data_IF_759119131628
#
_entry.id   IF_759119131628
#
_cell.length_a   1.000
_cell.length_b   1.000
_cell.length_c   1.000
_cell.angle_alpha   90.00
_cell.angle_beta   90.00
_cell.angle_gamma   90.00
#
_symmetry.space_group_name_H-M   'P 1'
#
loop_
_entity.id
_entity.type
_entity.pdbx_description
1 polymer ?
#
# COMPACT_ATOMS: atom_id res chain seq x y z
N UNK A 1 -9.02 -17.43 -6.81
CA UNK A 1 -7.54 -17.70 -6.71
C UNK A 1 -7.69 -18.87 -5.49
N UNK A 2 -7.36 -20.18 -6.11
CA UNK A 2 -6.72 -21.41 -5.21
C UNK A 2 -5.36 -21.52 -5.36
N UNK A 3 -4.79 -22.48 -4.36
CA UNK A 3 -3.14 -22.74 -4.47
C UNK A 3 -3.02 -25.03 -4.70
N UNK A 4 -2.85 -24.74 -5.58
CA UNK A 4 -2.38 -26.45 -6.22
C UNK A 4 -1.08 -26.55 -5.98
N UNK A 5 -0.83 -27.83 -5.14
CA UNK A 5 0.44 -28.27 -4.92
C UNK A 5 0.33 -29.65 -5.68
N UNK A 6 1.20 -29.61 -6.56
CA UNK A 6 1.68 -30.13 -7.81
C UNK A 6 3.27 -30.98 -7.16
N UNK A 7 3.31 -32.04 -7.67
CA UNK A 7 4.37 -33.25 -7.05
C UNK A 7 5.00 -34.06 -8.40
N UNK A 8 6.10 -33.52 -9.17
CA UNK A 8 6.55 -33.95 -10.39
C UNK A 8 7.92 -34.93 -10.39
N UNK A 9 8.08 -35.23 -11.03
CA UNK A 9 10.08 -35.95 -10.99
C UNK A 9 10.51 -35.23 -10.95
N UNK A 10 10.83 -33.85 -11.62
CA UNK A 10 11.71 -32.40 -12.01
C UNK A 10 10.59 -31.24 -12.25
N UNK A 11 11.70 -30.25 -12.03
CA UNK A 11 11.30 -28.55 -12.25
C UNK A 11 10.46 -28.71 -13.17
N UNK A 12 10.97 -29.23 -14.32
CA UNK A 12 10.71 -29.00 -16.02
C UNK A 12 9.28 -29.55 -15.97
N UNK A 13 9.14 -30.90 -15.68
CA UNK A 13 7.75 -31.56 -15.65
C UNK A 13 6.71 -31.09 -14.66
N UNK A 14 7.22 -30.62 -13.83
CA UNK A 14 6.14 -29.94 -12.93
C UNK A 14 5.76 -28.27 -13.60
N UNK A 15 6.66 -27.65 -13.82
CA UNK A 15 6.31 -26.28 -15.10
C UNK A 15 4.95 -26.77 -16.18
N UNK A 16 5.58 -27.96 -16.51
CA UNK A 16 4.74 -28.65 -18.01
C UNK A 16 3.73 -28.67 -17.65
N UNK A 17 3.05 -29.49 -16.25
CA UNK A 17 1.81 -29.93 -15.89
C UNK A 17 0.96 -28.65 -15.25
N UNK A 18 1.34 -27.57 -14.59
CA UNK A 18 1.05 -26.34 -14.53
C UNK A 18 0.09 -25.83 -15.52
N UNK A 19 1.15 -25.87 -16.92
CA UNK A 19 0.65 -25.07 -17.92
C UNK A 19 -0.33 -25.79 -18.43
N UNK A 20 -0.22 -27.33 -18.41
CA UNK A 20 -1.53 -28.26 -19.35
C UNK A 20 -2.56 -28.02 -18.64
N UNK A 21 -2.29 -27.99 -17.12
CA UNK A 21 -3.68 -28.04 -16.66
C UNK A 21 -4.46 -26.41 -16.10
N UNK A 22 -3.69 -25.62 -16.17
CA UNK A 22 -4.16 -24.63 -16.03
C UNK A 22 -4.21 -23.42 -16.81
N UNK A 23 -2.97 -23.78 -17.66
CA UNK A 23 -2.81 -22.53 -18.76
C UNK A 23 -1.58 -21.73 -18.41
N UNK A 24 -1.17 -20.31 -19.18
CA UNK A 24 -0.32 -19.98 -19.09
C UNK A 24 -0.58 -18.56 -17.79
N UNK A 25 -1.76 -18.39 -17.46
CA UNK A 25 -1.90 -17.80 -16.04
C UNK A 25 -1.82 -17.94 -14.71
N UNK A 26 -1.12 -19.24 -14.59
CA UNK A 26 -0.61 -19.95 -13.24
C UNK A 26 0.38 -19.32 -12.55
N UNK A 27 0.02 -18.60 -11.73
CA UNK A 27 1.61 -18.38 -10.96
C UNK A 27 2.13 -19.44 -9.87
N UNK A 28 3.42 -19.51 -10.13
CA UNK A 28 4.16 -20.48 -9.12
C UNK A 28 4.86 -19.51 -8.14
N UNK A 29 4.43 -19.91 -6.66
CA UNK A 29 4.81 -18.90 -5.73
C UNK A 29 5.83 -20.07 -4.73
N UNK A 30 6.18 -21.05 -5.16
CA UNK A 30 7.46 -22.27 -4.71
C UNK A 30 7.52 -23.04 -5.52
N UNK A 31 8.31 -23.34 -5.31
CA UNK A 31 9.73 -24.29 -6.09
C UNK A 31 10.17 -24.97 -5.19
N UNK A 32 10.30 -26.12 -4.72
CA UNK A 32 10.94 -26.99 -3.84
C UNK A 32 11.34 -28.58 -3.79
N UNK A 33 12.19 -28.82 -3.31
CA UNK A 33 12.68 -30.43 -4.07
C UNK A 33 12.66 -31.29 -2.60
N UNK A 34 11.45 -32.02 -2.35
CA UNK A 34 11.34 -32.62 -1.00
C UNK A 34 10.86 -33.87 -1.53
N UNK A 35 11.56 -34.96 -0.75
CA UNK A 35 12.04 -36.37 -1.19
C UNK A 35 12.26 -37.09 -2.43
N UNK A 36 13.19 -36.62 -3.37
CA UNK A 36 13.65 -36.84 -4.53
C UNK A 36 12.68 -36.23 -5.70
N UNK A 37 11.54 -35.93 -5.23
CA UNK A 37 10.62 -35.07 -6.31
C UNK A 37 10.53 -33.38 -6.20
N UNK A 38 10.34 -33.02 -7.20
CA UNK A 38 9.88 -31.47 -6.89
C UNK A 38 8.58 -30.96 -6.59
N UNK A 39 8.76 -29.83 -5.65
CA UNK A 39 7.38 -29.47 -5.21
C UNK A 39 6.44 -28.04 -5.80
N UNK A 40 6.05 -28.14 -6.22
CA UNK A 40 5.38 -26.83 -6.89
C UNK A 40 4.29 -26.32 -6.21
N UNK A 41 3.85 -25.15 -5.81
CA UNK A 41 2.80 -24.40 -4.98
C UNK A 41 2.17 -23.71 -6.48
N UNK A 42 1.33 -23.56 -6.89
CA UNK A 42 0.60 -22.69 -7.95
C UNK A 42 -0.61 -22.43 -7.53
N UNK A 43 -0.53 -20.76 -7.24
CA UNK A 43 -1.70 -20.23 -7.46
C UNK A 43 -2.81 -20.06 -8.41
N UNK A 44 -3.72 -20.35 -9.13
CA UNK A 44 -4.76 -20.51 -10.29
C UNK A 44 -5.82 -19.56 -10.26
N UNK A 45 -6.74 -18.90 -10.80
CA UNK A 45 -7.84 -18.22 -10.93
C UNK A 45 -8.51 -19.40 -11.27
N UNK A 46 -9.77 -20.40 -10.57
CA UNK A 46 -10.48 -21.73 -11.20
C UNK A 46 -11.61 -20.55 -11.82
N UNK A 47 -11.68 -19.38 -11.75
CA UNK A 47 -12.85 -18.84 -12.61
C UNK A 47 -12.78 -18.90 -14.75
N UNK A 48 -10.97 -18.19 -14.08
CA UNK A 48 -10.59 -18.15 -15.50
C UNK A 48 -10.01 -19.19 -16.67
N UNK A 49 -9.71 -20.67 -15.04
CA UNK A 49 -9.47 -21.69 -15.79
C UNK A 49 -10.70 -22.55 -16.43
N UNK A 50 -11.75 -22.20 -16.00
CA UNK A 50 -13.05 -23.12 -16.20
C UNK A 50 -13.21 -22.62 -17.58
N UNK A 51 -13.36 -21.17 -18.14
CA UNK A 51 -13.24 -20.67 -19.39
C UNK A 51 -12.45 -21.21 -20.50
N UNK A 52 -11.45 -21.44 -19.94
CA UNK A 52 -10.22 -22.08 -21.31
C UNK A 52 -10.80 -23.89 -21.00
N UNK A 53 -11.80 -24.59 -20.49
CA UNK A 53 -11.36 -26.04 -20.37
C UNK A 53 -12.36 -26.34 -20.56
N UNK A 54 -13.61 -25.51 -21.33
CA UNK A 54 -15.33 -25.65 -21.81
C UNK A 54 -15.35 -26.21 -23.19
N UNK A 55 -13.49 -26.51 -23.91
CA UNK A 55 -13.95 -26.77 -25.29
C UNK A 55 -13.21 -28.48 -25.17
N UNK A 56 -12.96 -29.38 -24.22
CA UNK A 56 -13.13 -30.55 -23.99
C UNK A 56 -13.26 -31.21 -23.08
N UNK A 57 -13.90 -32.32 -23.16
CA UNK A 57 -14.43 -33.36 -22.70
C UNK A 57 -14.46 -33.28 -21.45
N UNK A 58 -15.33 -32.99 -20.25
CA UNK A 58 -15.52 -33.88 -19.20
C UNK A 58 -15.02 -35.22 -18.38
N UNK A 59 -14.37 -34.73 -17.88
CA UNK A 59 -13.81 -36.70 -16.77
C UNK A 59 -14.08 -35.81 -15.08
N UNK A 60 -14.28 -36.36 -14.66
CA UNK A 60 -14.51 -35.84 -12.95
C UNK A 60 -13.44 -36.04 -12.51
N UNK A 61 -13.06 -35.08 -11.84
CA UNK A 61 -11.76 -35.23 -10.45
C UNK A 61 -12.24 -34.46 -9.88
N UNK A 62 -12.81 -35.12 -8.88
CA UNK A 62 -13.19 -34.55 -7.51
C UNK A 62 -11.75 -34.19 -6.51
N UNK A 63 -10.78 -33.67 -6.83
CA UNK A 63 -10.05 -33.01 -5.94
C UNK A 63 -10.31 -32.20 -5.07
N UNK A 64 -10.49 -32.53 -4.07
CA UNK A 64 -10.31 -31.23 -2.87
C UNK A 64 -9.37 -30.14 -2.85
N UNK A 65 -10.16 -28.45 -3.32
CA UNK A 65 -9.81 -27.24 -3.09
C UNK A 65 -9.12 -27.11 -2.22
N UNK A 66 -7.53 -27.24 -2.14
CA UNK A 66 -6.95 -26.27 -0.69
C UNK A 66 -6.93 -25.33 -0.91
N UNK A 67 -6.96 -24.90 0.46
CA UNK A 67 -7.65 -23.21 0.63
C UNK A 67 -6.15 -22.79 0.57
N UNK A 68 -6.16 -21.68 0.55
CA UNK A 68 -4.31 -20.74 0.52
C UNK A 68 -3.99 -20.81 1.33
N UNK A 69 -5.24 -20.24 2.80
CA UNK A 69 -4.97 -20.01 4.21
C UNK A 69 -4.12 -21.20 4.62
N UNK A 70 -5.23 -22.47 4.97
CA UNK A 70 -4.34 -23.83 5.35
C UNK A 70 -2.65 -24.02 4.84
N UNK A 71 -2.19 -23.89 3.42
CA UNK A 71 -1.04 -24.40 3.09
C UNK A 71 -0.02 -22.65 3.74
N UNK A 72 -0.66 -21.56 3.74
CA UNK A 72 0.24 -20.61 3.85
C UNK A 72 0.29 -21.05 5.78
N UNK A 73 -0.83 -21.29 6.52
CA UNK A 73 -0.87 -21.73 7.87
C UNK A 73 0.12 -22.79 7.93
N UNK A 74 0.23 -23.76 7.29
CA UNK A 74 1.20 -25.05 7.55
C UNK A 74 2.80 -24.61 7.48
N UNK A 75 3.05 -23.71 6.56
CA UNK A 75 4.09 -23.34 6.11
C UNK A 75 4.98 -22.15 7.39
N UNK A 76 4.44 -21.47 8.04
CA UNK A 76 3.93 -20.74 9.18
C UNK A 76 4.59 -21.60 10.26
N UNK A 77 3.57 -22.23 10.52
CA UNK A 77 3.71 -23.19 11.35
C UNK A 77 4.97 -23.85 11.95
N UNK A 78 5.47 -24.55 10.76
CA UNK A 78 6.48 -25.37 10.57
C UNK A 78 7.68 -24.50 10.50
N UNK A 79 7.60 -23.52 10.21
CA UNK A 79 9.48 -21.79 10.54
C UNK A 79 8.96 -21.90 11.87
N UNK A 80 8.82 -22.14 13.25
CA UNK A 80 8.76 -21.66 14.27
C UNK A 80 9.26 -22.84 14.84
N UNK A 81 9.59 -23.94 14.52
CA UNK A 81 10.06 -25.61 15.45
C UNK A 81 11.68 -25.19 15.57
N UNK A 82 12.30 -23.97 14.94
CA UNK A 82 13.60 -24.17 15.32
C UNK A 82 14.30 -23.04 16.21
N UNK A 83 13.58 -23.02 16.94
CA UNK A 83 14.57 -21.99 18.21
C UNK A 83 14.38 -22.58 19.56
N UNK A 84 15.75 -23.08 19.69
CA UNK A 84 16.46 -23.48 21.38
C UNK A 84 15.58 -23.84 22.36
N UNK A 85 15.76 -25.36 22.63
CA UNK A 85 15.33 -26.10 23.88
C UNK A 85 15.36 -24.91 25.01
N UNK A 86 14.59 -24.55 25.72
CA UNK A 86 14.03 -24.31 27.17
C UNK A 86 13.24 -24.48 27.60
N UNK A 87 12.70 -26.07 28.64
CA UNK A 87 11.67 -26.02 28.94
C UNK A 87 10.90 -25.44 29.91
N UNK A 88 10.13 -24.77 29.32
CA UNK A 88 9.03 -23.45 30.44
C UNK A 88 7.69 -24.56 30.34
N UNK A 89 6.77 -24.14 31.26
CA UNK A 89 5.57 -25.26 31.62
C UNK A 89 4.65 -24.92 30.23
N UNK A 90 4.19 -25.76 29.96
CA UNK A 90 2.93 -25.64 29.52
C UNK A 90 1.28 -24.77 29.88
N UNK A 91 1.83 -23.01 29.25
CA UNK A 91 0.75 -22.76 29.39
C UNK A 91 0.14 -23.04 27.89
N UNK A 92 -1.30 -23.97 27.39
CA UNK A 92 -2.15 -24.26 26.33
C UNK A 92 -2.49 -22.69 25.97
N UNK A 93 -2.35 -21.75 24.40
CA UNK A 93 -2.71 -20.70 24.23
C UNK A 93 -4.20 -20.85 24.24
N UNK A 94 -4.82 -19.46 25.09
CA UNK A 94 -6.21 -19.60 25.35
C UNK A 94 -6.83 -19.67 23.77
N UNK A 95 -8.25 -20.24 24.04
CA UNK A 95 -8.72 -20.71 22.73
C UNK A 95 -9.47 -19.24 21.86
N UNK A 96 -9.44 -17.81 22.53
CA UNK A 96 -9.54 -16.55 21.85
C UNK A 96 -7.98 -16.10 21.03
N UNK A 97 -6.83 -16.48 21.68
CA UNK A 97 -5.70 -16.05 21.18
C UNK A 97 -5.24 -16.67 19.78
N UNK A 98 -5.80 -18.72 19.83
CA UNK A 98 -5.78 -18.83 18.51
C UNK A 98 -6.63 -18.55 17.61
N UNK A 99 -8.01 -17.92 17.75
CA UNK A 99 -8.84 -17.51 17.26
C UNK A 99 -8.21 -16.26 16.05
N UNK A 100 -7.54 -15.27 16.99
CA UNK A 100 -6.90 -14.03 16.98
C UNK A 100 -5.84 -14.12 15.74
N UNK A 101 -5.15 -15.54 16.56
CA UNK A 101 -3.91 -15.34 15.11
C UNK A 101 -4.70 -16.25 14.00
N UNK A 102 -5.63 -17.13 13.46
CA UNK A 102 -6.43 -17.11 12.24
C UNK A 102 -6.72 -16.30 11.45
N UNK A 103 -7.28 -15.13 12.34
CA UNK A 103 -8.38 -14.37 11.39
C UNK A 103 -6.73 -13.34 11.18
N UNK A 104 -5.99 -13.18 11.49
CA UNK A 104 -4.76 -12.32 11.32
C UNK A 104 -3.98 -13.20 10.36
N UNK A 105 -3.93 -14.51 9.78
CA UNK A 105 -3.20 -15.46 9.03
C UNK A 105 -4.16 -14.97 7.87
N UNK A 106 -5.58 -15.55 7.93
CA UNK A 106 -6.30 -15.04 6.89
C UNK A 106 -5.98 -13.59 6.33
N UNK A 107 -6.05 -12.51 6.81
CA UNK A 107 -5.83 -11.42 6.67
C UNK A 107 -4.35 -11.19 5.82
N UNK A 108 -3.58 -11.31 6.40
CA UNK A 108 -2.19 -11.63 5.64
C UNK A 108 -2.19 -12.42 4.46
N UNK A 109 -3.24 -13.68 4.15
CA UNK A 109 -3.20 -14.15 2.90
C UNK A 109 -4.25 -13.05 2.14
N UNK A 110 -4.98 -12.54 2.38
CA UNK A 110 -5.77 -11.60 1.37
C UNK A 110 -5.14 -10.56 1.24
N UNK A 111 -4.07 -10.25 1.78
CA UNK A 111 -3.28 -9.15 1.70
C UNK A 111 -2.05 -9.58 0.29
N UNK A 112 -1.62 -10.39 0.36
CA UNK A 112 -0.74 -10.93 -0.36
C UNK A 112 -1.10 -11.13 -1.62
N UNK A 113 -2.45 -11.53 -1.92
CA UNK A 113 -3.14 -11.95 -2.28
C UNK A 113 -3.67 -11.16 -3.59
N UNK A 114 -3.85 -9.90 -2.87
CA UNK A 114 -4.29 -8.41 -3.46
C UNK A 114 -3.01 -8.24 -4.62
N UNK A 115 -2.37 -7.96 -3.03
CA UNK A 115 -0.44 -7.96 -3.98
C UNK A 115 -0.05 -8.77 -5.36
N UNK A 116 -0.53 -9.88 -5.18
CA UNK A 116 -0.16 -10.71 -6.43
C UNK A 116 -0.77 -10.52 -7.28
N UNK A 117 -2.26 -10.46 -7.02
CA UNK A 117 -2.71 -9.95 -8.52
C UNK A 117 -2.62 -8.64 -9.20
N UNK A 118 -2.19 -7.41 -8.34
CA UNK A 118 -2.11 -6.40 -8.33
C UNK A 118 -0.72 -6.48 -9.72
N UNK A 119 0.54 -7.17 -9.01
CA UNK A 119 1.50 -7.01 -9.92
C UNK A 119 1.19 -7.90 -10.93
N UNK A 120 0.56 -8.90 -11.37
CA UNK A 120 -0.03 -9.63 -12.28
C UNK A 120 -0.53 -8.78 -13.66
N UNK A 121 -1.42 -7.94 -13.02
CA UNK A 121 -1.98 -7.28 -13.80
C UNK A 121 -1.11 -6.35 -14.00
N UNK A 122 -0.57 -5.64 -13.71
CA UNK A 122 1.32 -5.04 -14.19
C UNK A 122 1.76 -5.44 -15.38
N UNK A 123 2.54 -6.47 -14.80
CA UNK A 123 3.12 -7.53 -15.40
C UNK A 123 2.53 -7.84 -17.08
N UNK A 124 1.00 -7.99 -16.97
CA UNK A 124 -0.22 -8.33 -18.13
C UNK A 124 -0.11 -6.56 -18.69
N UNK A 125 -0.53 -5.59 -18.50
CA UNK A 125 -0.20 -4.56 -18.79
C UNK A 125 1.25 -4.10 -19.98
N UNK A 126 1.80 -4.56 -19.13
CA UNK A 126 3.85 -4.09 -19.59
C UNK A 126 4.25 -4.48 -20.83
N UNK A 127 3.63 -6.48 -20.54
CA UNK A 127 3.79 -6.80 -21.82
C UNK A 127 2.95 -6.30 -23.27
N UNK A 128 1.99 -6.40 -22.51
CA UNK A 128 0.95 -5.70 -23.65
C UNK A 128 0.90 -4.30 -24.26
N UNK A 129 1.69 -3.48 -23.85
CA UNK A 129 2.54 -2.46 -24.04
C UNK A 129 3.55 -2.52 -25.10
N UNK A 130 4.52 -3.14 -24.05
CA UNK A 130 5.29 -3.77 -25.02
C UNK A 130 5.69 -4.50 -26.51
N UNK A 131 4.02 -4.77 -26.41
CA UNK A 131 3.82 -5.76 -27.89
C UNK A 131 3.29 -4.41 -28.63
N UNK A 132 2.28 -3.64 -28.28
CA UNK A 132 1.71 -2.32 -28.50
C UNK A 132 2.27 -1.05 -29.33
N UNK A 133 3.55 -1.02 -28.56
CA UNK A 133 4.69 0.32 -29.56
C UNK A 133 6.17 -0.33 -28.85
N UNK A 134 6.34 -0.39 -30.32
CA UNK A 134 7.61 0.01 -30.95
C UNK A 134 7.68 2.07 -30.92
N UNK A 135 7.31 2.03 -30.25
CA UNK A 135 7.37 3.94 -29.83
C UNK A 135 8.42 4.04 -28.70
N UNK A 136 9.87 3.85 -28.73
CA UNK A 136 10.92 3.99 -28.40
C UNK A 136 10.89 5.93 -28.74
N UNK A 137 10.82 6.80 -27.67
CA UNK A 137 10.85 8.24 -27.58
C UNK A 137 12.32 7.87 -28.31
N UNK A 138 12.35 8.96 -29.99
CA UNK A 138 13.11 9.08 -30.61
C UNK A 138 14.29 10.26 -30.14
N UNK A 139 13.76 10.64 -28.73
CA UNK A 139 14.65 11.76 -28.62
C UNK A 139 15.22 10.53 -26.67
N UNK A 140 16.42 10.63 -27.06
CA UNK A 140 16.85 9.70 -25.54
C UNK A 140 16.91 10.37 -24.13
N UNK A 141 16.43 11.75 -24.15
CA UNK A 141 16.18 12.22 -22.74
C UNK A 141 15.11 11.29 -22.61
N UNK A 142 13.81 11.77 -23.29
CA UNK A 142 12.08 11.03 -22.68
C UNK A 142 12.57 9.74 -22.53
N UNK A 143 13.25 8.97 -23.58
CA UNK A 143 13.47 7.35 -23.18
C UNK A 143 14.32 7.09 -22.05
N UNK A 144 15.02 8.05 -21.13
CA UNK A 144 15.56 7.85 -19.85
C UNK A 144 14.67 8.69 -18.51
N UNK A 145 14.05 9.10 -19.09
CA UNK A 145 12.57 9.77 -18.36
C UNK A 145 11.48 8.70 -18.23
N UNK A 146 11.30 7.91 -19.36
CA UNK A 146 10.38 6.72 -19.38
C UNK A 146 10.87 5.63 -18.62
N UNK A 147 12.29 5.25 -18.61
CA UNK A 147 13.02 4.81 -17.63
C UNK A 147 12.98 5.13 -16.10
N UNK A 148 13.08 5.99 -15.84
CA UNK A 148 12.92 6.60 -14.57
C UNK A 148 11.72 6.47 -13.94
N UNK A 149 10.90 7.22 -14.54
CA UNK A 149 9.32 6.94 -14.49
C UNK A 149 8.68 5.24 -13.93
N UNK A 150 9.66 4.34 -14.59
CA UNK A 150 9.62 3.10 -14.47
C UNK A 150 9.69 2.70 -13.01
N UNK A 151 11.55 3.19 -12.75
CA UNK A 151 12.11 2.94 -11.27
C UNK A 151 10.98 3.57 -10.54
N UNK A 152 10.86 4.60 -10.37
CA UNK A 152 10.25 5.36 -9.05
C UNK A 152 8.86 4.50 -8.51
N UNK A 153 8.32 3.48 -9.53
CA UNK A 153 7.33 2.51 -8.84
C UNK A 153 6.04 3.16 -9.95
N UNK A 154 6.16 3.93 -10.52
CA UNK A 154 4.80 4.37 -11.34
C UNK A 154 3.82 3.54 -12.19
N UNK A 155 2.86 3.52 -12.03
CA UNK A 155 1.91 2.58 -12.11
C UNK A 155 1.86 2.85 -13.94
N UNK A 156 1.77 1.67 -14.50
CA UNK A 156 1.64 1.08 -15.89
C UNK A 156 0.91 1.78 -16.80
N UNK A 157 -0.06 2.12 -16.10
CA UNK A 157 -1.45 2.44 -17.21
C UNK A 157 -1.24 4.02 -17.07
N UNK A 158 -0.76 4.65 -16.00
CA UNK A 158 -0.17 6.17 -16.22
C UNK A 158 0.91 6.04 -16.92
N UNK A 159 2.10 5.55 -15.88
CA UNK A 159 3.04 5.70 -17.12
C UNK A 159 2.71 5.63 -18.72
N UNK A 160 2.00 5.15 -19.53
CA UNK A 160 1.53 5.17 -20.82
C UNK A 160 1.27 6.15 -20.92
N UNK A 161 0.01 6.84 -20.34
CA UNK A 161 -0.30 7.61 -20.84
C UNK A 161 0.48 8.98 -20.70
N UNK A 162 1.30 9.03 -19.45
CA UNK A 162 2.19 10.28 -19.42
C UNK A 162 2.89 10.53 -20.27
N UNK A 163 3.78 9.12 -20.78
CA UNK A 163 4.63 8.87 -22.01
C UNK A 163 4.12 9.37 -23.37
N UNK A 164 2.78 9.17 -23.63
CA UNK A 164 2.14 9.70 -24.94
C UNK A 164 2.02 11.02 -24.73
N UNK A 165 2.37 11.43 -24.03
CA UNK A 165 1.42 12.81 -23.69
C UNK A 165 2.65 13.99 -23.70
N UNK A 166 3.96 13.28 -23.00
CA UNK A 166 5.11 13.82 -23.49
C UNK A 166 6.26 13.25 -24.70
N UNK A 167 5.69 12.52 -25.37
CA UNK A 167 6.57 11.53 -26.08
C UNK A 167 7.17 12.90 -27.79
N UNK A 168 5.98 13.81 -27.75
CA UNK A 168 6.97 15.23 -28.70
C UNK A 168 7.91 16.46 -28.37
N UNK A 169 8.29 16.03 -26.91
CA UNK A 169 8.81 17.07 -26.01
C UNK A 169 10.61 16.74 -26.29
N UNK A 170 11.28 17.67 -26.24
CA UNK A 170 12.39 17.56 -26.63
C UNK A 170 13.62 17.53 -25.55
N UNK A 171 13.06 18.02 -24.14
CA UNK A 171 14.18 17.84 -23.13
C UNK A 171 13.30 17.12 -21.92
N UNK A 172 13.84 16.65 -21.06
CA UNK A 172 13.24 16.05 -19.68
C UNK A 172 12.60 17.20 -19.22
N UNK A 173 13.29 18.59 -18.98
CA UNK A 173 12.71 19.56 -18.20
C UNK A 173 11.35 20.12 -18.82
N UNK A 174 11.32 20.35 -20.14
CA UNK A 174 10.08 20.40 -20.38
C UNK A 174 9.08 19.34 -20.59
N UNK A 175 9.54 18.00 -20.58
CA UNK A 175 8.12 16.93 -19.93
C UNK A 175 8.35 16.96 -19.16
N UNK A 176 8.86 16.82 -18.12
CA UNK A 176 8.70 17.15 -16.51
C UNK A 176 7.42 18.05 -15.80
N UNK A 177 7.99 19.70 -16.63
CA UNK A 177 6.74 20.80 -16.30
C UNK A 177 5.56 20.07 -16.71
N UNK A 178 5.40 19.51 -17.95
CA UNK A 178 3.92 19.04 -18.45
C UNK A 178 3.56 17.60 -18.03
N UNK A 179 4.10 16.93 -17.51
CA UNK A 179 3.63 16.12 -16.26
C UNK A 179 3.02 16.41 -15.44
N UNK A 180 3.89 17.76 -14.74
CA UNK A 180 3.59 18.05 -13.56
C UNK A 180 1.84 19.04 -13.71
N UNK A 181 2.06 19.53 -14.94
CA UNK A 181 0.68 20.42 -15.23
C UNK A 181 0.00 19.39 -15.84
N UNK A 182 -0.19 18.26 -16.33
CA UNK A 182 -1.21 17.46 -17.03
C UNK A 182 -1.61 16.89 -15.59
N UNK A 183 -1.24 16.67 -14.54
CA UNK A 183 -1.02 15.64 -13.21
C UNK A 183 -2.10 17.39 -12.43
N UNK A 184 -1.95 18.13 -12.35
CA UNK A 184 -2.71 19.45 -11.49
C UNK A 184 -4.22 19.54 -12.45
N UNK A 185 -3.81 19.25 -13.83
CA UNK A 185 -5.08 19.66 -14.24
C UNK A 185 -6.03 18.32 -14.23
N UNK A 186 -5.37 17.13 -13.73
CA UNK A 186 -6.65 16.05 -13.99
C UNK A 186 -6.68 15.21 -12.23
N UNK A 187 -6.23 15.92 -11.40
CA UNK A 187 -6.37 15.41 -10.28
C UNK A 187 -7.58 16.67 -10.17
N UNK A 188 -8.94 16.39 -9.68
CA UNK A 188 -10.48 17.34 -9.86
C UNK A 188 -10.73 17.11 -8.64
N UNK A 189 -9.89 16.62 -7.43
CA UNK A 189 -10.44 16.47 -5.81
C UNK A 189 -10.77 18.06 -5.54
N UNK A 190 -11.74 18.01 -4.39
CA UNK A 190 -11.73 18.93 -3.50
C UNK A 190 -11.00 19.03 -2.38
N UNK A 191 -10.30 20.21 -1.99
CA UNK A 191 -9.80 20.00 -0.82
C UNK A 191 -10.28 20.77 0.06
N UNK A 192 -10.70 20.30 1.30
CA UNK A 192 -11.49 20.59 2.20
C UNK A 192 -10.43 20.50 3.90
N UNK A 193 -10.85 21.22 4.38
CA UNK A 193 -10.33 21.55 6.03
C UNK A 193 -10.47 20.22 6.68
N UNK A 194 -9.96 20.01 7.56
CA UNK A 194 -9.61 19.23 8.49
C UNK A 194 -11.14 19.43 9.64
N UNK A 195 -11.90 18.49 10.01
CA UNK A 195 -13.06 18.87 10.40
C UNK A 195 -12.89 19.45 12.09
N UNK A 196 -13.82 20.03 12.57
CA UNK A 196 -14.06 20.47 13.86
C UNK A 196 -14.76 20.03 14.72
N UNK A 197 -16.45 19.64 13.97
CA UNK A 197 -17.23 19.29 14.95
C UNK A 197 -17.95 18.45 13.85
N UNK A 198 -18.94 17.12 15.60
CA UNK A 198 -19.91 16.22 14.61
C UNK A 198 -18.43 15.02 14.97
N UNK A 199 -18.82 13.73 14.50
CA UNK A 199 -18.55 12.36 14.59
C UNK A 199 -17.59 12.33 13.31
N UNK A 200 -16.22 11.45 13.41
CA UNK A 200 -15.04 11.34 12.73
C UNK A 200 -14.64 9.92 12.75
N UNK A 201 -15.07 8.69 11.66
CA UNK A 201 -14.25 7.78 12.04
C UNK A 201 -13.36 7.93 11.34
N UNK A 202 -11.81 7.33 11.58
CA UNK A 202 -10.85 7.35 10.59
C UNK A 202 -10.63 5.84 10.33
N UNK A 203 -10.62 5.24 9.24
CA UNK A 203 -10.51 3.91 8.43
C UNK A 203 -9.54 3.69 7.65
N UNK A 204 -8.99 2.50 7.44
CA UNK A 204 -7.68 2.52 6.55
C UNK A 204 -6.91 1.57 7.05
N UNK A 205 -5.93 0.87 6.21
CA UNK A 205 -5.19 -0.23 6.43
C UNK A 205 -4.04 -0.20 7.77
N UNK A 206 -3.83 -1.18 7.96
CA UNK A 206 -2.83 -1.95 8.95
C UNK A 206 -1.67 -1.05 8.64
N UNK A 207 -0.92 -0.24 9.51
CA UNK A 207 0.23 0.44 9.26
C UNK A 207 -0.13 2.36 9.02
N UNK A 208 -1.08 2.60 8.57
CA UNK A 208 -1.36 3.43 7.88
C UNK A 208 -1.23 5.19 8.34
N UNK A 209 -1.17 4.65 9.81
CA UNK A 209 -1.22 5.67 10.99
C UNK A 209 -2.42 6.30 11.52
N UNK A 210 -3.65 5.63 11.36
CA UNK A 210 -4.86 6.25 11.99
C UNK A 210 -4.53 6.86 13.20
N UNK A 211 -4.18 6.30 14.39
CA UNK A 211 -3.99 6.72 15.44
C UNK A 211 -3.07 7.46 15.35
N UNK A 212 -1.91 7.81 14.73
CA UNK A 212 -1.40 9.36 14.85
C UNK A 212 -2.23 10.22 14.31
N UNK A 213 -2.85 9.99 13.24
CA UNK A 213 -3.81 10.80 12.48
C UNK A 213 -4.59 11.68 13.67
N UNK A 214 -5.48 10.73 14.28
CA UNK A 214 -6.62 10.79 15.42
C UNK A 214 -5.92 11.84 16.39
N UNK A 215 -4.79 10.83 17.00
CA UNK A 215 -3.97 12.20 18.34
C UNK A 215 -3.71 13.02 17.52
N UNK A 216 -3.34 13.73 16.67
CA UNK A 216 -2.96 15.09 15.87
C UNK A 216 -4.31 15.56 15.72
N UNK A 217 -5.49 15.08 15.24
CA UNK A 217 -6.48 15.78 14.88
C UNK A 217 -7.00 15.90 16.23
N UNK A 218 -6.47 15.48 17.48
CA UNK A 218 -7.47 15.62 18.55
C UNK A 218 -6.84 16.98 18.94
N UNK A 219 -4.94 16.96 18.82
CA UNK A 219 -4.05 17.76 19.01
C UNK A 219 -4.15 19.31 18.77
N UNK A 220 -4.72 19.48 17.51
CA UNK A 220 -4.91 20.36 16.49
C UNK A 220 -6.96 20.99 17.06
N UNK A 221 -7.69 20.44 17.22
CA UNK A 221 -8.58 20.61 17.93
C UNK A 221 -8.78 21.26 19.19
N UNK A 222 -7.98 20.78 20.10
CA UNK A 222 -8.04 21.30 21.87
C UNK A 222 -6.98 22.36 21.35
N UNK A 223 -6.40 23.18 20.68
CA UNK A 223 -6.34 24.13 20.68
C UNK A 223 -7.01 25.20 19.86
N UNK A 224 -8.35 24.89 20.04
CA UNK A 224 -9.40 25.73 19.04
C UNK A 224 -10.54 25.97 20.56
N UNK A 225 -10.67 24.87 21.27
CA UNK A 225 -11.63 24.40 21.77
C UNK A 225 -11.11 24.04 23.06
N UNK A 226 -11.90 23.72 24.38
CA UNK A 226 -11.18 23.17 25.58
C UNK A 226 -11.48 21.73 25.41
N UNK A 227 -10.06 20.63 25.51
CA UNK A 227 -10.27 19.36 25.70
C UNK A 227 -11.25 19.05 25.79
N UNK A 228 -12.02 19.27 26.78
CA UNK A 228 -12.93 18.16 27.64
C UNK A 228 -14.16 18.10 26.50
N UNK A 229 -14.10 18.79 25.29
CA UNK A 229 -15.50 18.76 23.69
C UNK A 229 -14.88 18.31 23.45
N UNK A 230 -13.46 17.84 23.24
CA UNK A 230 -12.81 16.72 22.35
C UNK A 230 -12.81 15.64 23.19
N UNK A 231 -13.42 13.94 22.24
CA UNK A 231 -13.21 12.95 22.72
C UNK A 231 -12.62 11.91 21.50
N UNK A 232 -11.95 11.19 22.16
CA UNK A 232 -11.25 10.01 21.27
C UNK A 232 -11.62 8.62 21.94
N UNK A 233 -12.17 7.88 20.88
CA UNK A 233 -12.34 6.47 21.31
C UNK A 233 -11.57 5.67 20.24
N UNK A 234 -11.53 4.46 20.96
CA UNK A 234 -10.52 3.61 20.33
C UNK A 234 -11.84 2.24 20.01
N UNK A 235 -11.93 1.98 18.60
CA UNK A 235 -13.02 1.41 18.67
C UNK A 235 -12.59 -0.37 18.16
N UNK A 236 -13.20 -1.08 18.59
CA UNK A 236 -12.73 -2.68 18.86
C UNK A 236 -11.07 -3.11 18.49
N UNK A 237 -10.63 -2.44 19.04
CA UNK A 237 -9.00 -2.48 18.90
C UNK A 237 -8.57 -3.65 19.65
N UNK A 238 -8.20 -5.08 18.91
CA UNK A 238 -7.72 -6.20 19.69
C UNK A 238 -6.02 -6.19 19.61
N UNK A 239 -5.28 -5.17 18.77
CA UNK A 239 -3.91 -5.21 18.89
C UNK A 239 -3.21 -4.43 20.16
N UNK A 240 -2.42 -5.84 20.67
CA UNK A 240 -1.62 -5.65 21.96
C UNK A 240 -1.16 -4.08 22.21
N UNK A 241 -0.99 -3.49 22.89
CA UNK A 241 -0.32 -2.00 23.63
C UNK A 241 -1.26 -0.82 22.39
N UNK A 242 -2.12 -1.52 21.41
CA UNK A 242 -2.78 -0.04 20.58
C UNK A 242 -4.06 1.15 21.31
N UNK A 243 -4.35 0.33 22.59
CA UNK A 243 -4.98 1.16 23.46
C UNK A 243 -4.39 1.94 24.60
N UNK A 244 -3.09 1.43 25.22
CA UNK A 244 -2.27 2.13 25.83
C UNK A 244 -1.56 3.37 24.98
N UNK A 245 -1.47 3.16 23.66
CA UNK A 245 -0.82 4.31 22.54
C UNK A 245 -1.67 5.24 22.55
N UNK A 246 -3.12 4.66 21.87
CA UNK A 246 -4.15 5.60 21.89
C UNK A 246 -4.25 6.66 22.95
N UNK A 247 -4.53 6.12 24.39
CA UNK A 247 -4.09 6.76 25.68
C UNK A 247 -3.09 7.60 25.76
N UNK A 248 -2.12 7.31 25.21
CA UNK A 248 -0.37 8.26 25.76
C UNK A 248 -0.47 9.36 24.43
N UNK A 249 -1.41 9.23 23.74
CA UNK A 249 -0.88 10.15 22.27
C UNK A 249 -1.91 11.35 22.87
N UNK A 250 -3.23 10.48 23.28
CA UNK A 250 -4.30 11.46 23.21
C UNK A 250 -4.00 12.94 24.51
N UNK A 251 -3.49 11.81 25.60
CA UNK A 251 -3.03 12.74 26.92
C UNK A 251 -2.29 13.56 26.75
N UNK A 252 -1.48 13.90 25.49
CA UNK A 252 -0.50 14.81 25.41
C UNK A 252 -0.84 15.84 24.90
N UNK A 253 -2.50 16.03 24.53
CA UNK A 253 -3.25 17.31 24.33
C UNK A 253 -4.28 17.60 25.05
N UNK A 254 -4.00 16.59 26.37
CA UNK A 254 -5.64 16.37 27.08
C UNK A 254 -6.77 16.35 26.86
N UNK A 255 -6.96 15.50 26.37
CA UNK A 255 -7.79 14.75 25.39
C UNK A 255 -7.99 13.85 25.55
N UNK A 256 -9.44 13.43 26.74
CA UNK A 256 -9.67 11.91 26.79
C UNK A 256 -10.35 10.77 25.97
N UNK A 257 -9.67 9.84 26.37
CA UNK A 257 -9.96 8.42 25.00
C UNK A 257 -10.89 7.74 26.05
N UNK A 258 -11.30 6.74 25.11
CA UNK A 258 -12.29 5.69 25.69
C UNK A 258 -12.28 4.40 24.83
N UNK A 259 -12.11 3.16 25.38
CA UNK A 259 -12.20 1.87 24.88
C UNK A 259 -14.00 1.55 24.78
N UNK A 260 -13.95 1.56 23.01
CA UNK A 260 -15.65 0.33 23.18
C UNK A 260 -14.96 -0.79 22.09
N UNK A 261 -15.21 -1.94 22.58
CA UNK A 261 -15.46 -3.39 22.65
C UNK A 261 -16.04 -3.83 21.54
N UNK A 262 -16.96 -3.36 20.82
CA UNK A 262 -17.98 -3.04 19.55
C UNK A 262 -19.24 -1.95 20.17
N UNK A 263 -20.08 -2.68 18.69
CA UNK A 263 -21.41 -1.46 18.72
C UNK A 263 -22.15 -0.85 19.75
N UNK A 264 -22.33 -1.85 20.55
CA UNK A 264 -23.29 -1.52 22.03
C UNK A 264 -22.82 -0.75 22.99
N UNK A 265 -21.45 -1.27 23.02
CA UNK A 265 -20.93 -0.12 24.11
C UNK A 265 -20.44 1.38 23.38
N UNK A 266 -20.26 1.30 21.87
CA UNK A 266 -20.06 2.22 21.27
C UNK A 266 -21.67 3.42 21.81
N UNK A 267 -22.74 2.73 21.10
CA UNK A 267 -23.86 3.56 20.97
C UNK A 267 -24.01 4.23 22.66
N UNK A 268 -23.26 3.60 23.95
CA UNK A 268 -23.85 4.09 25.05
C UNK A 268 -22.70 5.03 25.23
N UNK A 269 -21.48 5.14 25.11
CA UNK A 269 -20.45 6.23 24.87
C UNK A 269 -20.93 7.92 23.73
N UNK A 270 -21.72 7.25 22.91
CA UNK A 270 -22.62 8.41 22.07
C UNK A 270 -23.17 9.32 22.86
N UNK A 271 -24.21 8.73 23.92
CA UNK A 271 -25.20 9.13 24.83
C UNK A 271 -24.42 10.12 25.75
N UNK A 272 -23.35 9.16 26.13
CA UNK A 272 -22.21 10.02 27.38
C UNK A 272 -21.72 11.00 27.02
N UNK A 273 -21.23 11.11 25.91
CA UNK A 273 -20.26 11.81 24.85
C UNK A 273 -21.19 12.83 24.33
N UNK A 274 -22.78 12.87 24.04
CA UNK A 274 -23.22 13.63 23.39
C UNK A 274 -23.29 15.63 23.44
N UNK A 275 -22.88 15.76 24.80
CA UNK A 275 -22.29 16.73 24.64
C UNK A 275 -21.25 17.58 24.35
N UNK A 276 -19.87 16.96 23.47
CA UNK A 276 -19.08 17.16 23.27
C UNK A 276 -19.04 17.45 21.45
N UNK A 277 -17.94 18.19 21.27
CA UNK A 277 -18.23 19.32 20.19
C UNK A 277 -17.78 18.58 18.91
N UNK A 278 -16.95 17.59 19.11
CA UNK A 278 -16.03 16.67 18.23
C UNK A 278 -15.92 15.13 19.16
N UNK A 279 -16.08 14.14 18.40
CA UNK A 279 -15.52 12.86 18.77
C UNK A 279 -15.15 12.02 17.44
N UNK A 280 -13.74 11.79 17.70
CA UNK A 280 -13.19 11.24 16.90
C UNK A 280 -12.89 9.47 17.17
N UNK A 281 -13.12 8.67 15.96
CA UNK A 281 -13.36 6.90 16.52
C UNK A 281 -11.79 6.68 15.62
N UNK A 282 -10.71 6.08 16.58
CA UNK A 282 -10.21 5.11 15.70
C UNK A 282 -10.44 3.89 15.76
N UNK A 283 -10.44 3.19 14.38
CA UNK A 283 -10.50 1.71 13.85
C UNK A 283 -10.03 0.47 14.17
N UNK A 284 -9.94 -0.21 13.74
CA UNK A 284 -8.59 -1.51 13.60
C UNK A 284 -8.60 -1.22 11.64
N UNK A 285 -7.17 -1.48 11.63
CA UNK A 285 -6.57 -1.82 10.56
C UNK A 285 -7.24 -2.87 9.31
N UNK A 286 -8.31 -3.57 9.65
CA UNK A 286 -8.53 -5.14 9.04
C UNK A 286 -10.25 -4.88 8.95
N UNK A 287 -10.59 -6.27 8.12
CA UNK A 287 -12.15 -5.96 7.82
C UNK A 287 -12.56 -4.95 8.11
N UNK A 288 -11.91 -3.46 6.88
CA UNK A 288 -12.37 -2.45 6.94
C UNK A 288 -13.68 -1.70 6.53
N UNK A 289 -14.20 -2.66 5.34
CA UNK A 289 -15.64 -2.55 4.95
C UNK A 289 -16.60 -3.35 5.68
N UNK A 290 -16.21 -3.85 6.57
CA UNK A 290 -17.29 -4.69 7.40
C UNK A 290 -17.31 -3.63 8.90
N UNK A 291 -16.37 -3.23 9.28
CA UNK A 291 -16.29 -2.27 10.52
C UNK A 291 -17.33 -0.83 10.07
N UNK A 292 -16.73 -0.77 8.76
CA UNK A 292 -17.19 0.50 7.96
C UNK A 292 -18.70 0.61 7.99
N UNK A 293 -19.13 -0.54 7.41
CA UNK A 293 -21.01 -0.64 7.67
C UNK A 293 -21.61 -0.96 8.96
N UNK A 294 -21.14 -1.69 9.97
CA UNK A 294 -21.16 -1.64 11.00
C UNK A 294 -21.41 -0.27 11.96
N UNK A 295 -20.23 0.42 11.65
CA UNK A 295 -20.37 1.74 12.14
C UNK A 295 -21.34 2.97 11.45
N UNK A 296 -21.60 2.68 10.07
CA UNK A 296 -22.68 3.63 9.76
C UNK A 296 -23.69 3.70 9.74
N UNK A 297 -24.03 2.26 10.10
CA UNK A 297 -25.36 1.61 10.66
C UNK A 297 -25.64 2.32 12.27
N UNK A 298 -24.37 1.95 12.59
CA UNK A 298 -24.44 2.52 13.94
C UNK A 298 -24.87 3.92 14.07
N UNK A 299 -24.04 4.45 13.19
CA UNK A 299 -23.89 6.07 13.63
C UNK A 299 -24.02 6.70 12.09
N UNK A 300 -25.77 7.20 11.61
CA UNK A 300 -25.50 7.22 10.41
C UNK A 300 -25.17 9.04 9.76
N UNK A 301 -24.98 9.85 11.24
CA UNK A 301 -24.50 11.05 10.83
C UNK A 301 -22.92 11.27 10.83
N UNK A 302 -22.56 10.03 11.24
CA UNK A 302 -20.49 10.27 11.39
C UNK A 302 -19.76 10.26 10.10
N UNK A 303 -19.19 10.87 9.70
CA UNK A 303 -18.24 10.74 8.58
C UNK A 303 -17.20 10.03 8.46
N UNK A 304 -16.63 9.63 7.18
CA UNK A 304 -15.79 8.62 7.63
C UNK A 304 -14.32 8.81 6.26
N UNK A 305 -13.46 8.80 7.31
CA UNK A 305 -12.60 9.21 6.84
C UNK A 305 -11.14 7.87 6.26
N UNK A 306 -11.01 8.19 4.89
CA UNK A 306 -9.91 7.04 4.62
C UNK A 306 -8.29 7.47 4.85
N UNK A 307 -7.72 6.77 5.44
CA UNK A 307 -6.26 6.82 5.63
C UNK A 307 -5.23 6.48 5.05
N UNK A 308 -4.53 6.71 4.22
CA UNK A 308 -3.45 5.99 3.31
C UNK A 308 -1.95 6.77 3.57
N UNK A 309 -1.15 5.40 3.81
CA UNK A 309 0.29 6.15 3.76
C UNK A 309 0.19 6.85 2.12
N UNK A 310 1.53 7.42 2.02
CA UNK A 310 2.37 7.96 0.66
C UNK A 310 2.53 6.69 -0.18
N UNK A 311 3.69 6.06 0.29
CA UNK A 311 3.59 4.67 -0.16
C UNK A 311 2.37 3.72 -0.46
N UNK A 312 1.09 3.61 -0.13
CA UNK A 312 0.28 2.75 -0.67
C UNK A 312 0.38 2.05 -1.73
N UNK A 313 0.59 1.20 -2.24
CA UNK A 313 0.32 0.06 -2.85
C UNK A 313 -0.65 0.00 -4.18
N UNK A 314 -0.27 -0.47 -5.10
CA UNK A 314 -1.29 -0.15 -6.02
C UNK A 314 -2.44 -1.06 -5.72
N UNK A 315 -2.39 -2.29 -5.03
CA UNK A 315 -3.27 -3.13 -4.28
C UNK A 315 -4.25 -2.25 -3.53
N UNK A 316 -3.37 -1.49 -2.82
CA UNK A 316 -4.00 -1.17 -1.35
C UNK A 316 -5.13 0.16 -2.10
N UNK A 317 -4.43 1.31 -3.01
CA UNK A 317 -4.76 2.42 -3.63
C UNK A 317 -6.06 1.97 -4.15
N UNK A 318 -5.84 0.96 -5.29
CA UNK A 318 -7.76 0.49 -6.00
C UNK A 318 -8.30 0.09 -4.97
N UNK A 319 -8.12 -0.67 -3.75
CA UNK A 319 -8.85 -1.67 -3.00
C UNK A 319 -9.74 -0.32 -2.23
N UNK A 320 -9.24 0.62 -1.75
CA UNK A 320 -9.99 1.35 -1.10
C UNK A 320 -10.48 2.44 -1.38
N UNK A 321 -9.18 3.32 -1.76
CA UNK A 321 -9.37 4.22 -2.87
C UNK A 321 -10.77 4.24 -4.38
N UNK A 322 -9.62 4.06 -5.39
CA UNK A 322 -10.73 3.85 -6.89
C UNK A 322 -11.89 3.06 -6.89
N UNK A 323 -11.84 1.76 -5.88
CA UNK A 323 -13.16 0.84 -6.03
C UNK A 323 -13.94 1.48 -4.87
N UNK A 324 -13.63 1.94 -3.47
CA UNK A 324 -14.16 2.25 -2.75
C UNK A 324 -14.66 4.30 -2.25
N UNK A 325 -14.73 4.82 -3.68
CA UNK A 325 -14.45 6.06 -3.87
C UNK A 325 -15.78 6.54 -3.64
N UNK A 326 -17.11 6.35 -3.12
CA UNK A 326 -18.67 6.72 -3.03
C UNK A 326 -18.59 6.43 -1.34
N UNK A 327 -17.54 5.88 -0.77
CA UNK A 327 -17.39 5.76 0.35
C UNK A 327 -16.80 6.61 1.58
N UNK A 328 -16.32 7.69 1.24
CA UNK A 328 -15.93 8.41 2.03
C UNK A 328 -15.47 9.81 1.83
N UNK A 329 -15.78 10.29 3.02
CA UNK A 329 -16.19 12.01 3.09
C UNK A 329 -14.91 12.30 2.44
N UNK A 330 -13.50 11.99 3.34
CA UNK A 330 -12.25 12.46 2.78
C UNK A 330 -11.23 11.53 2.75
N UNK A 331 -9.92 11.91 2.25
CA UNK A 331 -8.68 11.15 2.17
C UNK A 331 -7.90 12.13 3.03
N UNK A 332 -7.61 11.49 3.44
CA UNK A 332 -5.85 11.53 4.85
C UNK A 332 -4.71 10.96 3.93
N UNK A 333 -3.16 11.48 4.31
CA UNK A 333 -2.41 10.92 3.41
C UNK A 333 -1.21 10.63 4.88
N UNK A 334 -1.02 9.56 5.02
CA UNK A 334 0.09 9.68 5.97
C UNK A 334 1.66 9.38 5.96
N UNK A 335 2.43 9.37 6.34
CA UNK A 335 3.92 8.81 6.07
C UNK A 335 4.46 9.53 4.91
N UNK A 336 4.40 10.79 4.66
CA UNK A 336 4.51 11.39 3.24
C UNK A 336 6.37 11.87 3.77
N UNK A 337 7.19 11.84 4.74
CA UNK A 337 8.72 11.65 5.06
C UNK A 337 9.03 10.37 5.17
N UNK A 338 8.49 9.11 5.04
CA UNK A 338 8.79 8.75 4.99
C UNK A 338 8.76 7.32 3.55
N UNK A 339 8.28 8.31 2.60
CA UNK A 339 7.96 7.69 0.96
C UNK A 339 8.77 8.57 -0.26
N UNK A 340 8.96 7.73 -1.15
CA UNK A 340 9.40 7.94 -2.58
C UNK A 340 8.59 7.35 -3.28
N UNK A 341 7.40 6.82 -3.35
CA UNK A 341 6.84 5.81 -3.95
C UNK A 341 5.19 6.60 -4.30
N UNK A 342 4.67 7.79 -4.22
CA UNK A 342 3.40 8.05 -4.35
C UNK A 342 3.04 8.01 -5.49
N UNK A 343 3.34 7.58 -6.49
CA UNK A 343 2.80 7.29 -7.61
C UNK A 343 1.76 6.14 -7.67
N UNK A 344 1.35 5.02 -7.11
CA UNK A 344 0.04 4.65 -6.71
C UNK A 344 -1.04 5.97 -6.22
N UNK A 345 -0.86 6.27 -5.61
CA UNK A 345 -1.66 7.19 -5.15
C UNK A 345 -2.17 8.02 -6.05
N UNK A 346 -0.89 8.84 -6.20
CA UNK A 346 -1.14 10.65 -7.41
C UNK A 346 -1.77 9.60 -8.84
N UNK A 347 -1.87 8.33 -9.43
CA UNK A 347 -2.43 7.87 -10.42
C UNK A 347 -4.32 7.45 -9.92
N UNK A 348 -4.53 7.21 -9.02
CA UNK A 348 -5.58 6.83 -8.28
C UNK A 348 -6.29 8.54 -7.76
N UNK A 349 -5.56 9.42 -7.73
CA UNK A 349 -6.45 10.18 -7.58
C UNK A 349 -6.49 11.28 -8.83
N UNK A 350 -6.28 10.63 -10.05
CA UNK A 350 -6.53 11.19 -11.49
C UNK A 350 -7.55 10.66 -11.93
N UNK A 351 -8.24 9.24 -11.33
CA UNK A 351 -9.26 8.58 -11.69
C UNK A 351 -10.45 8.69 -10.62
N UNK A 352 -10.27 9.20 -9.03
CA UNK A 352 -10.73 9.63 -8.27
C UNK A 352 -11.36 10.66 -7.55
N UNK A 353 -12.44 11.38 -7.41
CA UNK A 353 -13.01 12.79 -6.73
C UNK A 353 -13.21 12.56 -5.38
N UNK A 354 -12.37 11.74 -4.64
CA UNK A 354 -13.14 11.98 -3.23
C UNK A 354 -12.20 13.05 -2.35
N UNK A 355 -13.00 13.62 -1.40
CA UNK A 355 -12.63 15.13 -1.23
C UNK A 355 -11.20 14.76 -0.02
N UNK A 356 -9.99 15.90 -0.37
CA UNK A 356 -8.57 15.63 -0.02
C UNK A 356 -8.82 16.99 1.28
N UNK A 357 -7.85 16.13 2.47
CA UNK A 357 -8.09 17.03 3.68
C UNK A 357 -6.85 17.43 4.34
N UNK A 358 -5.72 16.50 4.30
CA UNK A 358 -4.64 16.52 5.19
C UNK A 358 -3.34 15.53 4.90
N UNK A 359 -2.60 16.14 5.21
CA UNK A 359 -1.15 15.09 4.74
C UNK A 359 -0.36 15.41 6.24
N UNK A 360 0.14 13.95 6.13
CA UNK A 360 0.79 14.03 7.58
C UNK A 360 2.35 13.52 7.41
N UNK A 361 3.19 14.40 7.78
CA UNK A 361 4.84 13.97 7.29
C UNK A 361 4.99 14.16 8.82
N UNK A 362 4.73 13.52 9.96
CA UNK A 362 5.82 13.36 10.92
C UNK A 362 4.95 12.59 11.85
N UNK A 363 5.88 11.61 12.65
CA UNK A 363 5.03 10.86 13.53
C UNK A 363 4.85 11.82 14.45
N UNK A 364 5.65 12.69 15.11
CA UNK A 364 5.71 13.85 16.25
C UNK A 364 4.46 14.03 16.15
N UNK A 365 3.54 14.31 17.48
CA UNK A 365 2.36 15.14 18.14
C UNK A 365 2.30 16.71 18.04
N UNK A 366 3.38 17.13 17.94
CA UNK A 366 3.87 18.26 18.17
C UNK A 366 4.05 19.28 16.71
N UNK A 367 4.50 18.15 15.67
CA UNK A 367 4.08 18.83 14.14
C UNK A 367 2.51 18.58 14.17
N UNK A 368 2.13 19.54 13.40
CA UNK A 368 0.60 19.53 12.44
C UNK A 368 0.46 18.48 11.97
N UNK A 369 -0.92 18.53 11.32
CA UNK A 369 -1.35 18.03 10.03
C UNK A 369 -1.06 19.36 9.39
N UNK A 370 -0.90 18.84 8.42
CA UNK A 370 -0.45 20.24 6.95
C UNK A 370 -2.01 20.06 6.22
N UNK A 371 -2.55 20.91 5.30
CA UNK A 371 -3.82 21.26 4.76
C UNK A 371 -3.13 20.11 3.59
N UNK A 372 -3.66 19.39 3.24
CA UNK A 372 -3.58 18.81 1.84
C UNK A 372 -3.78 19.84 0.71
N UNK A 373 -1.66 19.71 -0.10
CA UNK A 373 -2.10 20.76 -0.81
C UNK A 373 -0.98 19.77 -2.43
N UNK A 374 -2.11 20.28 -3.80
CA UNK A 374 -2.24 19.61 -4.45
C UNK A 374 -0.89 19.37 -5.34
N UNK A 375 -0.50 20.84 -5.55
CA UNK A 375 0.93 21.69 -6.01
C UNK A 375 1.85 21.05 -5.52
N UNK A 376 1.87 20.72 -3.83
CA UNK A 376 3.30 20.20 -3.13
C UNK A 376 3.09 18.49 -3.65
N UNK A 377 1.61 17.86 -3.38
CA UNK A 377 2.46 16.75 -3.65
C UNK A 377 2.50 15.89 -5.07
N UNK A 378 2.10 16.83 -6.09
CA UNK A 378 2.25 16.49 -7.74
C UNK A 378 4.18 16.80 -7.66
N UNK A 379 4.17 18.46 -6.88
CA UNK A 379 5.80 18.27 -7.46
C UNK A 379 6.59 17.62 -6.57
N UNK A 380 6.32 17.14 -5.24
CA UNK A 380 7.17 15.64 -4.67
C UNK A 380 7.21 14.52 -5.87
N UNK A 381 6.18 14.25 -6.08
CA UNK A 381 6.45 12.94 -7.21
C UNK A 381 6.74 13.40 -8.41
N UNK A 382 7.06 14.68 -8.92
CA UNK A 382 7.81 14.56 -10.18
C UNK A 382 9.32 14.96 -9.99
N UNK A 383 9.54 15.59 -8.86
CA UNK A 383 11.03 15.63 -7.91
C UNK A 383 11.64 14.45 -7.79
N UNK A 384 10.55 13.39 -7.47
CA UNK A 384 11.50 12.05 -7.69
C UNK A 384 11.64 11.44 -8.92
N UNK A 385 11.84 11.30 -9.98
CA UNK A 385 11.31 10.96 -11.53
C UNK A 385 12.93 12.36 -11.94
N UNK A 386 12.61 13.19 -11.54
CA UNK A 386 13.84 13.79 -11.80
C UNK A 386 15.09 13.56 -11.85
N UNK A 387 15.34 13.48 -9.92
CA UNK A 387 16.08 12.64 -9.21
C UNK A 387 16.80 11.59 -9.97
N UNK A 388 15.53 10.66 -9.74
CA UNK A 388 16.03 9.16 -10.97
C UNK A 388 16.71 9.25 -12.00
N UNK A 389 15.79 9.72 -12.94
CA UNK A 389 16.90 10.55 -14.37
C UNK A 389 18.27 11.05 -13.92
N UNK A 390 18.29 11.30 -13.41
CA UNK A 390 19.81 12.42 -13.07
C UNK A 390 20.70 11.05 -12.48
N UNK A 391 20.40 9.92 -11.49
CA UNK A 391 20.62 8.93 -11.29
C UNK A 391 21.03 8.34 -12.51
N UNK A 392 20.04 8.18 -13.29
CA UNK A 392 20.54 6.83 -14.78
C UNK A 392 21.56 7.61 -15.37
N UNK A 393 21.43 8.92 -15.27
CA UNK A 393 22.20 9.61 -16.49
C UNK A 393 24.49 9.55 -15.70
N UNK A 394 23.94 9.95 -14.66
CA UNK A 394 25.12 10.01 -14.04
C UNK A 394 25.78 8.16 -13.92
N UNK A 395 24.88 7.28 -13.85
CA UNK A 395 25.91 6.03 -14.28
C UNK A 395 26.19 5.28 -15.32
N UNK A 396 25.00 5.90 -16.36
CA UNK A 396 25.22 5.48 -18.02
C UNK A 396 26.65 6.68 -18.54
N UNK A 397 26.85 7.89 -17.83
CA UNK A 397 28.24 8.31 -18.25
C UNK A 397 29.32 7.49 -17.57
N UNK A 398 29.07 7.14 -16.21
CA UNK A 398 30.57 6.46 -15.80
C UNK A 398 30.50 5.29 -16.21
N UNK A 399 29.67 4.42 -16.53
CA UNK A 399 29.78 3.19 -17.54
C UNK A 399 30.27 3.37 -18.44
N UNK A 400 30.50 4.18 -19.44
CA UNK A 400 30.46 5.06 -21.06
C UNK A 400 32.66 5.56 -20.52
N UNK A 401 32.36 6.55 -19.43
CA UNK A 401 34.53 6.60 -19.03
C UNK A 401 35.16 5.14 -18.94
N UNK A 402 34.02 4.37 -18.03
CA UNK A 402 34.67 3.06 -17.84
C UNK A 402 35.06 1.91 -18.67
N UNK A 403 33.98 2.16 -19.73
CA UNK A 403 34.52 1.73 -20.97
C UNK A 403 35.49 2.39 -21.88
N UNK A 404 35.38 3.32 -21.54
CA UNK A 404 36.56 4.10 -22.90
C UNK A 404 38.00 3.91 -21.58
N UNK A 405 38.01 3.93 -20.62
CA UNK A 405 39.17 3.80 -19.79
C UNK A 405 39.42 1.85 -19.42
N UNK A 406 38.96 1.04 -20.11
CA UNK A 406 39.26 -0.15 -19.99
C UNK A 406 39.93 -0.13 -21.09
N UNK A 407 40.65 0.71 -21.89
CA UNK A 407 41.86 0.88 -22.69
C UNK A 407 43.00 1.96 -22.01
N UNK A 408 42.65 1.93 -21.20
CA UNK A 408 44.16 2.46 -20.41
C UNK A 408 43.86 2.55 -18.62
N UNK A 409 43.93 1.47 -18.10
CA UNK A 409 44.82 1.01 -16.90
C UNK A 409 44.38 2.25 -15.60
N UNK A 410 43.62 1.36 -14.64
CA UNK A 410 43.55 1.37 -13.33
C UNK A 410 43.74 3.10 -12.28
N UNK A 411 42.89 3.79 -12.25
CA UNK A 411 42.74 3.79 -10.34
C UNK A 411 41.44 4.10 -9.49
N UNK A 412 41.59 3.78 -8.63
CA UNK A 412 40.17 3.70 -7.55
C UNK A 412 39.44 4.57 -7.07
N UNK A 413 38.17 4.91 -7.28
CA UNK A 413 37.26 4.83 -6.15
C UNK A 413 35.91 4.58 -6.28
N UNK A 414 35.07 3.94 -5.87
CA UNK A 414 33.88 3.79 -6.10
C UNK A 414 32.77 4.87 -6.26
N UNK A 415 31.80 5.36 -7.21
CA UNK A 415 30.87 5.80 -6.82
C UNK A 415 29.86 5.93 -5.88
N UNK A 416 29.72 4.49 -5.34
CA UNK A 416 28.87 4.39 -4.44
C UNK A 416 29.01 5.44 -2.73
N UNK A 417 29.92 5.91 -2.71
CA UNK A 417 29.91 6.84 -1.29
C UNK A 417 30.03 8.24 -1.74
N UNK A 418 29.99 8.89 -3.24
CA UNK A 418 29.48 9.94 -3.57
C UNK A 418 28.27 10.00 -3.62
N UNK A 419 27.81 9.13 -3.61
CA UNK A 419 25.55 9.01 -3.45
C UNK A 419 25.38 9.72 -1.79
N UNK A 420 26.39 9.20 -1.31
CA UNK A 420 25.61 9.00 0.19
C UNK A 420 25.88 10.02 0.97
N UNK A 421 27.01 10.69 0.20
CA UNK A 421 27.57 12.34 1.17
C UNK A 421 25.89 13.51 0.43
N UNK A 422 25.59 13.39 -0.87
CA UNK A 422 24.77 14.24 -1.44
C UNK A 422 23.51 14.08 -0.73
N UNK A 423 23.26 12.71 -0.52
CA UNK A 423 21.87 12.07 0.44
C UNK A 423 21.58 12.92 1.95
N UNK A 424 22.68 13.35 2.67
CA UNK A 424 22.64 14.08 3.78
C UNK A 424 22.25 15.72 3.51
N UNK A 425 22.95 16.05 2.02
CA UNK A 425 23.07 17.42 2.18
C UNK A 425 21.63 17.69 1.66
N UNK A 426 20.83 17.23 0.59
CA UNK A 426 19.41 17.59 0.42
C UNK A 426 18.30 17.09 1.12
N UNK A 427 18.68 16.62 2.34
CA UNK A 427 17.65 16.86 3.75
C UNK A 427 18.06 17.27 4.62
N UNK A 428 19.60 18.75 4.69
CA UNK A 428 19.50 19.31 5.31
C UNK A 428 18.86 21.00 4.93
N UNK A 429 18.50 21.07 4.06
CA UNK A 429 18.04 22.51 2.95
C UNK A 429 16.88 21.86 3.16
N UNK A 430 15.93 21.55 3.30
CA UNK A 430 14.44 21.26 3.14
C UNK A 430 13.72 21.11 4.69
N UNK A 431 14.46 21.49 5.71
CA UNK A 431 13.91 21.51 7.31
C UNK A 431 14.09 23.62 7.18
#
# INVERSE_FOLDING_TARGET
MELIRILAKDSRSATEEVLKKYGDDALIISNQRINGKNELIVAVDLEEANRNVDNKSSENYNEPAIDFADIFESKLSNNRGKSIDKKIPSDEPDSETQQRENLRARELVELVRGELTAIKNEINLAKNAGAWGKILPSNKEIAVLTEAMTQVGMPTALRLLLSDHVASKDSERAASSDIQLWLKENIKNRVIPLPEKGVHVVCGPSGSGKSTIIAKMACFISKKVDPDNVAVISYNDHRLGAWGQTQILTAQSGVDAFRSKGVDSLKNFMQELSGRQIILIDTPGVKISETKSDLQNALPDAEFHLTLPANASIATTSKYLTKGTKLWSSLLISKIDESNEIWPVLGALTEDNVPLSATNSSPSIKIPLEKFDVDKFVATGVANVREKYTEIEEIRKDGQTNSDAEFDNKSQFSSTERVLQRRKSTLEHLT
#
